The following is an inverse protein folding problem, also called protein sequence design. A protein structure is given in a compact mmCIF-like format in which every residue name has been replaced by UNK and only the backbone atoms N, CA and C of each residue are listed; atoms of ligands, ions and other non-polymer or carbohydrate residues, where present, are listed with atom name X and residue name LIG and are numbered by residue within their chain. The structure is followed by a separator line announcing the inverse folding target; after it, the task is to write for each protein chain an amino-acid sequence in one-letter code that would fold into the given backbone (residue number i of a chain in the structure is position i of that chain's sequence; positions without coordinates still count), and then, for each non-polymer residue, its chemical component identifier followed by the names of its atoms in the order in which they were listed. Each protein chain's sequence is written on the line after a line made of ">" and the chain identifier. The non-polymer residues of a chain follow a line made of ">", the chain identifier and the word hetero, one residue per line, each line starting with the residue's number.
data_IF_604638218120
#
_entry.id   IF_604638218120
#
_cell.length_a   1.000
_cell.length_b   1.000
_cell.length_c   1.000
_cell.angle_alpha   90.00
_cell.angle_beta   90.00
_cell.angle_gamma   90.00
#
_symmetry.space_group_name_H-M   'P 1'
#
loop_
_entity.id
_entity.type
_entity.pdbx_description
1 polymer ?
#
# COMPACT_ATOMS: atom_id res chain seq x y z
N UNK A 1 -25.28 4.36 -4.22
CA UNK A 1 -24.69 5.11 -4.18
C UNK A 1 -24.53 5.92 -4.82
N UNK A 2 -24.54 6.07 -4.50
CA UNK A 2 -24.26 6.83 -4.86
C UNK A 2 -23.47 8.01 -5.96
N UNK A 3 -23.52 8.04 -6.63
CA UNK A 3 -23.18 8.39 -7.84
C UNK A 3 -21.94 9.45 -7.73
N UNK A 4 -21.59 10.16 -6.70
CA UNK A 4 -20.64 10.33 -6.51
C UNK A 4 -19.15 9.46 -6.38
N UNK A 5 -19.47 8.32 -5.88
CA UNK A 5 -18.84 7.36 -6.09
C UNK A 5 -18.49 6.45 -7.67
N UNK A 6 -19.67 7.09 -8.45
CA UNK A 6 -18.94 7.17 -9.72
C UNK A 6 -18.07 7.34 -10.54
N UNK A 7 -18.25 9.04 -10.34
CA UNK A 7 -17.31 10.31 -10.44
C UNK A 7 -15.70 9.95 -10.21
N UNK A 8 -16.20 9.21 -8.79
CA UNK A 8 -14.08 8.92 -8.15
C UNK A 8 -13.71 10.17 -7.64
N UNK A 9 -13.17 10.12 -7.28
CA UNK A 9 -12.34 11.35 -6.50
C UNK A 9 -10.93 11.54 -7.40
N UNK A 10 -10.82 12.59 -8.16
CA UNK A 10 -9.76 13.04 -8.80
C UNK A 10 -8.09 12.52 -8.24
N UNK A 11 -8.16 12.59 -7.19
CA UNK A 11 -6.57 11.52 -6.64
C UNK A 11 -6.79 10.72 -6.99
N UNK A 12 -7.63 9.72 -7.45
CA UNK A 12 -7.18 8.24 -7.44
C UNK A 12 -7.82 8.08 -9.05
N UNK A 13 -7.11 8.70 -9.90
CA UNK A 13 -7.16 8.63 -11.66
C UNK A 13 -5.66 8.04 -11.65
N UNK A 14 -5.61 7.55 -12.79
CA UNK A 14 -4.30 7.12 -13.64
C UNK A 14 -3.91 5.67 -13.26
N UNK A 15 -2.62 5.84 -13.34
CA UNK A 15 -1.89 4.67 -13.06
C UNK A 15 -1.70 4.15 -11.76
N UNK A 16 -2.07 3.26 -10.95
CA UNK A 16 -1.62 3.16 -9.86
C UNK A 16 -0.89 2.02 -9.45
N UNK A 17 0.11 1.70 -9.32
CA UNK A 17 1.09 1.10 -9.28
C UNK A 17 1.21 0.23 -7.99
N UNK A 18 1.08 -1.55 -8.41
CA UNK A 18 0.83 -2.52 -7.13
C UNK A 18 2.78 -2.62 -6.99
N UNK A 19 3.13 -2.63 -6.20
CA UNK A 19 4.48 -2.49 -5.13
C UNK A 19 4.51 -3.69 -4.50
N UNK A 20 5.84 -4.40 -5.24
CA UNK A 20 6.39 -5.70 -4.91
C UNK A 20 7.39 -4.99 -3.83
N UNK A 21 7.53 -6.65 -3.04
CA UNK A 21 8.11 -6.09 -1.77
C UNK A 21 9.47 -6.75 -1.37
N UNK A 22 10.34 -6.63 -1.41
CA UNK A 22 12.06 -7.31 -1.68
C UNK A 22 11.94 -7.68 -0.22
N UNK A 23 12.89 -8.81 -0.56
CA UNK A 23 13.48 -9.55 0.56
C UNK A 23 15.07 -9.46 0.32
N UNK A 24 15.95 -9.80 1.41
CA UNK A 24 17.29 -9.91 1.21
C UNK A 24 17.37 -11.22 2.70
N UNK A 25 18.24 -12.29 2.45
CA UNK A 25 18.60 -13.08 3.76
C UNK A 25 17.06 -13.43 4.40
N UNK A 26 16.17 -13.76 3.66
CA UNK A 26 15.27 -13.69 4.65
C UNK A 26 14.16 -12.47 5.26
N UNK A 27 14.46 -12.05 4.92
CA UNK A 27 13.99 -10.35 6.14
C UNK A 27 13.60 -9.45 4.73
N UNK A 28 12.78 -8.48 5.01
CA UNK A 28 12.49 -7.06 4.55
C UNK A 28 13.35 -6.15 3.71
N UNK A 29 14.43 -5.82 2.68
CA UNK A 29 14.98 -5.32 2.15
C UNK A 29 14.72 -3.88 2.27
N UNK A 30 14.67 -2.91 2.93
CA UNK A 30 14.01 -1.46 3.17
C UNK A 30 15.15 -1.21 2.25
N UNK A 31 16.71 -0.58 1.71
CA UNK A 31 16.76 -0.08 1.02
C UNK A 31 16.43 -0.35 -0.22
N UNK A 32 16.01 -1.76 -0.54
CA UNK A 32 15.76 -1.93 -2.12
C UNK A 32 14.28 -1.33 -2.25
N UNK A 33 13.19 -1.67 -1.17
CA UNK A 33 11.95 -1.18 -1.63
C UNK A 33 12.15 0.34 -2.16
N UNK A 34 13.11 1.39 -0.95
CA UNK A 34 13.10 2.68 -1.20
C UNK A 34 13.39 3.07 -2.73
N UNK A 35 14.12 2.25 -3.37
CA UNK A 35 14.34 2.48 -4.20
C UNK A 35 13.19 2.21 -5.12
N UNK A 36 12.75 1.14 -5.58
CA UNK A 36 11.69 0.52 -6.00
C UNK A 36 10.57 2.29 -5.81
N UNK A 37 10.23 2.62 -4.86
CA UNK A 37 9.01 3.58 -4.63
C UNK A 37 9.54 5.05 -5.11
N UNK A 38 10.80 5.20 -5.03
CA UNK A 38 11.88 6.52 -5.83
C UNK A 38 11.41 6.23 -7.64
N UNK A 39 11.60 5.02 -8.12
CA UNK A 39 11.57 4.84 -9.50
C UNK A 39 10.21 4.48 -9.88
N UNK A 40 9.12 4.50 -9.03
CA UNK A 40 7.79 4.26 -9.42
C UNK A 40 7.35 5.95 -9.60
N UNK A 41 7.49 6.70 -8.59
CA UNK A 41 7.61 8.43 -8.46
C UNK A 41 8.08 8.59 -9.87
N UNK A 42 9.54 8.43 -10.29
CA UNK A 42 10.23 9.51 -11.08
C UNK A 42 9.93 8.90 -12.52
N UNK A 43 8.99 7.84 -12.50
CA UNK A 43 9.20 7.07 -13.76
C UNK A 43 7.21 7.90 -14.14
N UNK A 44 6.75 8.41 -13.38
CA UNK A 44 5.41 8.80 -13.58
C UNK A 44 4.15 8.17 -12.93
N UNK A 45 4.52 7.06 -11.93
CA UNK A 45 3.10 6.66 -11.32
C UNK A 45 2.06 7.73 -10.48
N UNK A 46 0.73 7.30 -10.99
CA UNK A 46 -0.10 8.50 -10.30
C UNK A 46 -0.64 8.02 -8.72
N UNK A 47 -0.15 6.47 -8.29
CA UNK A 47 -0.44 6.19 -7.20
C UNK A 47 0.29 5.08 -6.88
N UNK A 48 0.47 4.61 -5.48
CA UNK A 48 1.25 4.24 -4.72
C UNK A 48 0.10 2.49 -4.28
N UNK A 49 1.02 1.61 -4.36
CA UNK A 49 -0.48 0.58 -4.17
C UNK A 49 0.52 -0.25 -2.89
N UNK A 50 1.07 -0.39 -1.61
CA UNK A 50 2.20 -0.99 -1.16
C UNK A 50 1.38 -2.40 -0.34
N UNK A 51 2.39 -3.40 -0.08
CA UNK A 51 1.20 -4.90 0.39
C UNK A 51 0.22 -5.22 0.19
N UNK A 52 -0.50 -5.08 -1.42
CA UNK A 52 -1.21 -5.61 -1.91
C UNK A 52 -0.85 -7.27 -2.16
N UNK A 53 -1.55 -8.18 -2.97
CA UNK A 53 -1.54 -9.23 -3.08
C UNK A 53 0.35 -9.10 -4.19
N UNK A 54 0.05 -8.52 -4.89
CA UNK A 54 1.48 -8.21 -5.54
C UNK A 54 3.04 -8.07 -4.93
N UNK A 55 3.08 -7.45 -3.62
CA UNK A 55 3.76 -7.26 -2.37
C UNK A 55 3.36 -8.45 -1.47
N UNK A 56 3.19 -9.14 -2.09
CA UNK A 56 3.07 -11.22 -0.99
C UNK A 56 2.59 -10.56 0.23
N UNK A 57 1.43 -9.58 0.88
CA UNK A 57 0.73 -9.42 1.65
C UNK A 57 0.62 -10.56 2.89
N UNK A 58 0.23 -12.00 2.19
CA UNK A 58 -0.13 -13.14 2.78
C UNK A 58 0.94 -13.45 3.43
N UNK A 59 2.26 -13.62 2.86
CA UNK A 59 3.18 -13.67 3.20
C UNK A 59 4.30 -12.92 4.69
N UNK A 60 3.84 -11.92 4.61
CA UNK A 60 4.44 -11.03 5.65
C UNK A 60 3.74 -10.86 6.78
N UNK A 61 4.81 -10.93 8.18
CA UNK A 61 4.20 -10.34 9.56
C UNK A 61 3.28 -9.18 9.60
N UNK A 62 3.01 -9.14 10.86
CA UNK A 62 2.00 -8.09 10.98
C UNK A 62 3.03 -6.66 11.14
N UNK A 63 4.13 -6.64 11.73
CA UNK A 63 5.14 -6.11 12.16
C UNK A 63 5.67 -5.61 10.42
N UNK A 64 6.14 -6.53 9.63
CA UNK A 64 6.59 -6.29 8.12
C UNK A 64 5.88 -5.60 7.15
N UNK A 65 4.43 -5.75 7.40
CA UNK A 65 3.16 -5.19 6.77
C UNK A 65 3.35 -3.81 7.38
N UNK A 66 3.31 -3.43 8.33
CA UNK A 66 3.11 -2.04 9.10
C UNK A 66 4.65 -0.92 8.69
N UNK A 67 5.36 -1.82 8.60
CA UNK A 67 6.96 -1.07 8.07
C UNK A 67 7.03 -0.98 6.47
N UNK A 68 6.60 -1.81 5.93
CA UNK A 68 6.23 -1.34 4.44
C UNK A 68 5.37 -0.29 3.92
N UNK A 69 4.03 -0.28 4.83
CA UNK A 69 3.68 0.83 4.78
C UNK A 69 4.08 2.18 5.28
N UNK A 70 4.46 2.34 6.37
CA UNK A 70 5.16 3.34 6.99
C UNK A 70 6.25 4.10 6.17
N UNK A 71 6.94 3.04 5.64
CA UNK A 71 8.32 3.00 4.39
C UNK A 71 7.66 3.85 3.46
N UNK A 72 6.84 3.12 2.35
CA UNK A 72 5.89 3.64 1.50
C UNK A 72 5.97 4.99 1.91
N UNK A 73 4.62 5.65 2.81
CA UNK A 73 4.49 6.91 2.94
C UNK A 73 5.36 7.86 3.41
N UNK A 74 6.55 7.45 4.20
CA UNK A 74 7.80 8.52 4.16
C UNK A 74 8.49 8.59 2.94
N UNK A 75 8.78 7.71 2.38
CA UNK A 75 9.73 7.65 0.77
C UNK A 75 8.62 8.86 0.21
N UNK A 76 7.18 8.98 -0.02
CA UNK A 76 6.27 9.13 -0.84
C UNK A 76 6.22 10.49 -0.54
N UNK A 77 6.40 11.04 0.82
CA UNK A 77 6.42 12.29 1.17
C UNK A 77 5.24 13.56 0.65
N UNK A 78 3.63 12.88 0.18
CA UNK A 78 3.07 13.18 0.17
C UNK A 78 2.49 13.37 -1.60
N UNK A 79 3.94 12.95 -2.44
CA UNK A 79 3.74 13.56 -3.79
C UNK A 79 2.94 12.77 -4.50
N UNK A 80 2.29 11.53 -4.53
CA UNK A 80 1.30 10.39 -5.05
C UNK A 80 0.32 9.96 -4.16
N UNK A 81 -0.70 9.86 -4.43
CA UNK A 81 -1.78 8.99 -3.27
C UNK A 81 -1.11 7.50 -3.30
N UNK A 82 -0.98 7.26 -1.90
CA UNK A 82 -0.76 5.80 -1.05
C UNK A 82 -2.11 5.32 -0.82
N UNK A 83 -2.46 3.94 -1.54
CA UNK A 83 -3.35 2.90 -1.44
C UNK A 83 -2.85 1.74 -0.50
N UNK A 84 -2.87 1.58 0.73
CA UNK A 84 -2.04 0.68 1.47
C UNK A 84 -3.35 -0.45 1.03
N UNK A 85 -2.36 -1.85 1.06
CA UNK A 85 -3.04 -3.34 1.52
C UNK A 85 -3.54 -3.42 2.25
N UNK A 86 -4.66 -3.32 3.09
CA UNK A 86 -5.35 -4.28 4.18
C UNK A 86 -6.30 -4.86 4.28
N UNK A 87 -6.11 -5.96 3.58
CA UNK A 87 -7.15 -7.50 3.15
C UNK A 87 -6.60 -8.36 4.21
N UNK A 88 -7.81 -9.23 4.11
CA UNK A 88 -6.89 -10.26 5.41
C UNK A 88 -8.18 -11.66 5.52
N UNK A 89 -8.43 -12.57 5.55
CA UNK A 89 -9.23 -13.66 5.97
C UNK A 89 -9.49 -13.46 6.80
N UNK A 90 -9.39 -12.65 8.17
CA UNK A 90 -9.79 -12.24 9.35
C UNK A 90 -10.24 -11.10 9.02
N UNK A 91 -11.78 -10.99 9.57
CA UNK A 91 -11.84 -9.29 9.45
C UNK A 91 -11.16 -8.56 10.71
N UNK A 92 -10.89 -9.16 12.02
CA UNK A 92 -10.41 -8.37 12.82
C UNK A 92 -9.12 -7.85 12.56
N UNK A 93 -8.18 -8.74 11.46
CA UNK A 93 -6.85 -8.26 11.28
C UNK A 93 -7.00 -7.30 9.99
N UNK A 94 -7.21 -7.37 9.56
CA UNK A 94 -8.19 -6.12 8.14
C UNK A 94 -8.19 -4.93 9.00
N UNK A 95 -9.39 -4.95 9.81
CA UNK A 95 -9.47 -3.54 10.78
C UNK A 95 -8.30 -2.93 11.46
N UNK A 96 -7.34 -4.07 11.94
CA UNK A 96 -6.12 -3.16 12.68
C UNK A 96 -5.26 -2.77 11.61
N UNK A 97 -5.10 -3.71 10.40
CA UNK A 97 -4.23 -3.32 9.43
C UNK A 97 -4.69 -1.62 8.47
N UNK A 98 -6.24 -1.56 8.11
CA UNK A 98 -6.66 -0.21 8.29
C UNK A 98 -6.59 0.56 8.63
N UNK A 99 -6.57 0.50 9.96
CA UNK A 99 -6.04 1.29 10.98
C UNK A 99 -5.28 1.79 11.21
N UNK A 100 -4.35 0.88 11.24
CA UNK A 100 -2.57 1.29 10.85
C UNK A 100 -2.04 2.21 10.12
N UNK A 101 -2.81 2.16 8.93
CA UNK A 101 -2.72 2.64 7.45
C UNK A 101 -2.85 3.94 7.66
N UNK A 102 -4.44 4.13 7.89
CA UNK A 102 -5.21 5.42 8.09
C UNK A 102 -4.09 5.79 8.82
N UNK A 103 -4.04 5.91 10.49
CA UNK A 103 -2.40 6.60 10.98
C UNK A 103 -1.44 6.81 10.89
N UNK A 104 -0.80 6.11 9.75
CA UNK A 104 0.03 6.22 9.16
C UNK A 104 0.25 7.14 8.01
N UNK A 105 -0.95 7.61 7.17
CA UNK A 105 -1.14 8.56 6.91
C UNK A 105 -1.26 8.15 4.86
N UNK A 106 -2.07 7.06 4.90
CA UNK A 106 -2.37 6.47 3.40
C UNK A 106 -3.66 7.28 3.32
N UNK A 107 -3.74 7.70 1.98
CA UNK A 107 -4.98 7.94 1.49
C UNK A 107 -6.05 7.05 1.31
N UNK A 108 -5.64 5.81 1.18
CA UNK A 108 -6.80 5.34 1.37
C UNK A 108 -6.55 3.56 1.78
N UNK A 109 -7.68 2.60 1.85
CA UNK A 109 -7.06 1.21 1.95
C UNK A 109 -8.04 0.12 0.80
N UNK A 110 -6.82 -1.10 0.23
CA UNK A 110 -7.44 -2.06 -0.45
C UNK A 110 -7.88 -3.24 0.32
N UNK A 111 -8.94 -3.22 0.28
CA UNK A 111 -9.16 -4.18 0.96
C UNK A 111 -10.22 -5.65 0.36
N UNK A 112 -9.65 -6.96 0.02
CA UNK A 112 -10.35 -7.73 -0.56
C UNK A 112 -11.26 -8.48 0.43
N UNK A 113 -12.19 -9.47 0.02
CA UNK A 113 -13.26 -10.49 0.51
C UNK A 113 -12.37 -11.25 0.83
N UNK A 114 -12.47 -11.97 2.24
CA UNK A 114 -12.13 -13.21 2.66
C UNK A 114 -12.24 -14.47 1.95
N UNK A 115 -11.54 -15.09 1.55
CA UNK A 115 -11.15 -16.22 1.06
C UNK A 115 -11.96 -17.43 1.19
#
# INVERSE_FOLDING_TARGET
>A
MTGSIIKGDPKFKGSMTALITPFKDGQFDEKSFKEIVENQIKNGTDGLIPVGTTGESPTLTHQEHDKVVEICIDINSGRVPVIAGAGSNSTDEAKNLASHAAKSGADAVLVVAPY
#
